data_IF_599960582319
#
_entry.id   IF_599960582319
#
_cell.length_a   1.000
_cell.length_b   1.000
_cell.length_c   1.000
_cell.angle_alpha   90.00
_cell.angle_beta   90.00
_cell.angle_gamma   90.00
#
_symmetry.space_group_name_H-M   'P 1'
#
loop_
_entity.id
_entity.type
_entity.pdbx_description
1 polymer ?
#
# COMPACT_ATOMS: atom_id res chain seq x y z
N UNK A 1 25.00 -40.01 -6.29
CA UNK A 1 25.61 -38.42 -5.47
C UNK A 1 25.37 -37.36 -6.70
N UNK A 2 23.78 -36.98 -6.17
CA UNK A 2 22.72 -35.51 -6.57
C UNK A 2 22.38 -35.06 -5.76
N UNK A 3 22.27 -35.34 -4.26
CA UNK A 3 21.43 -35.10 -3.04
C UNK A 3 22.12 -33.80 -2.25
N UNK A 4 23.26 -33.14 -2.54
CA UNK A 4 23.94 -32.35 -1.56
C UNK A 4 23.84 -30.66 -2.60
N UNK A 5 23.26 -30.49 -3.72
CA UNK A 5 23.21 -29.51 -4.11
C UNK A 5 21.92 -28.75 -3.85
N UNK A 6 21.11 -29.21 -3.39
CA UNK A 6 20.11 -28.44 -2.54
C UNK A 6 20.02 -27.94 -1.73
N UNK A 7 21.21 -27.68 -0.54
CA UNK A 7 21.22 -27.63 0.90
C UNK A 7 22.34 -25.91 0.40
N UNK A 8 22.29 -25.91 -0.97
CA UNK A 8 23.53 -24.80 -1.13
C UNK A 8 22.69 -23.32 -0.96
N UNK A 9 22.85 -22.82 0.39
CA UNK A 9 23.21 -21.66 0.68
C UNK A 9 21.87 -20.78 0.30
N UNK A 10 20.49 -20.93 0.93
CA UNK A 10 19.56 -19.85 0.35
C UNK A 10 19.98 -18.79 1.22
N UNK A 11 21.13 -17.62 0.59
CA UNK A 11 21.21 -16.71 0.86
C UNK A 11 20.00 -15.91 1.20
N UNK A 12 20.29 -14.76 2.24
CA UNK A 12 18.82 -13.85 3.16
C UNK A 12 17.94 -13.37 1.68
N UNK A 13 18.86 -12.80 0.48
CA UNK A 13 18.43 -12.33 -0.47
C UNK A 13 17.11 -13.62 -1.29
N UNK A 14 17.28 -14.70 -1.29
CA UNK A 14 16.39 -15.43 -1.83
C UNK A 14 15.00 -15.82 -0.71
N UNK A 15 15.69 -16.27 0.65
CA UNK A 15 14.11 -15.89 1.71
C UNK A 15 13.37 -14.56 1.51
N UNK A 16 13.99 -13.41 1.14
CA UNK A 16 13.42 -12.29 1.47
C UNK A 16 12.61 -12.32 -0.38
N UNK A 17 12.75 -12.56 -1.15
CA UNK A 17 12.34 -12.86 -2.36
C UNK A 17 11.14 -13.65 -2.54
N UNK A 18 11.01 -15.06 -1.64
CA UNK A 18 9.95 -15.53 -1.58
C UNK A 18 9.12 -15.09 -0.25
N UNK A 19 8.97 -14.11 0.06
CA UNK A 19 8.52 -13.27 1.42
C UNK A 19 6.78 -13.34 0.80
N UNK A 20 6.08 -13.29 1.05
CA UNK A 20 4.39 -13.42 0.67
C UNK A 20 4.18 -11.97 0.25
N UNK A 21 4.73 -10.87 1.42
CA UNK A 21 4.54 -9.57 1.12
C UNK A 21 5.10 -8.82 0.04
N UNK A 22 6.44 -9.57 -0.28
CA UNK A 22 7.18 -9.09 -1.51
C UNK A 22 6.46 -9.38 -3.01
N UNK A 23 6.24 -10.51 -2.94
CA UNK A 23 5.41 -11.69 -3.45
C UNK A 23 3.98 -11.17 -4.01
N UNK A 24 3.38 -10.38 -3.45
CA UNK A 24 2.15 -9.64 -3.16
C UNK A 24 2.81 -8.60 -4.24
N UNK A 25 3.41 -7.62 -3.83
CA UNK A 25 4.53 -6.95 -4.37
C UNK A 25 4.33 -6.66 -5.81
N UNK A 26 4.74 -7.46 -6.22
CA UNK A 26 5.40 -7.70 -7.52
C UNK A 26 4.30 -8.10 -8.41
N UNK A 27 3.56 -8.84 -8.11
CA UNK A 27 2.15 -9.37 -8.42
C UNK A 27 0.99 -8.18 -8.73
N UNK A 28 0.98 -7.16 -7.54
CA UNK A 28 0.20 -6.00 -7.91
C UNK A 28 1.07 -5.18 -9.14
N UNK A 29 2.15 -4.86 -9.11
CA UNK A 29 3.13 -4.21 -10.36
C UNK A 29 2.99 -5.32 -12.11
N UNK A 30 2.69 -6.60 -11.94
CA UNK A 30 2.33 -7.30 -12.93
C UNK A 30 1.44 -7.56 -13.23
N UNK A 31 0.38 -7.70 -12.79
CA UNK A 31 -1.42 -8.23 -12.99
C UNK A 31 -2.12 -6.94 -12.87
N UNK A 32 -2.17 -6.26 -11.90
CA UNK A 32 -2.98 -4.73 -11.35
C UNK A 32 -2.25 -3.64 -11.28
N UNK A 33 -2.01 -3.07 -12.78
CA UNK A 33 -0.96 -2.07 -12.41
C UNK A 33 -2.34 -0.70 -12.57
N UNK A 34 -3.22 -0.59 -13.08
CA UNK A 34 -4.25 0.47 -12.90
C UNK A 34 -4.63 0.51 -11.63
N UNK A 35 -4.58 -0.35 -10.70
CA UNK A 35 -5.11 -0.18 -8.88
C UNK A 35 -3.82 -0.15 -8.61
N UNK A 36 -2.56 -0.18 -8.49
CA UNK A 36 -1.33 0.18 -8.52
C UNK A 36 -1.00 2.10 -8.75
N UNK A 37 -1.33 1.74 -9.97
CA UNK A 37 -1.41 3.57 -10.81
C UNK A 37 -2.15 4.68 -9.56
N UNK A 38 -3.10 4.13 -9.15
CA UNK A 38 -3.95 4.94 -8.15
C UNK A 38 -2.98 5.81 -6.84
N UNK A 39 -2.28 4.67 -6.38
CA UNK A 39 -1.22 4.84 -5.19
C UNK A 39 -0.20 5.63 -5.73
N UNK A 40 0.20 5.60 -7.06
CA UNK A 40 1.49 6.60 -7.54
C UNK A 40 0.70 7.82 -7.96
N UNK A 41 -0.76 8.65 -8.36
CA UNK A 41 -0.82 9.22 -8.68
C UNK A 41 -1.22 10.14 -7.39
N UNK A 42 -1.87 9.22 -6.04
CA UNK A 42 -2.09 9.64 -4.78
C UNK A 42 -0.60 10.58 -4.32
N UNK A 43 0.70 9.58 -4.54
CA UNK A 43 1.82 10.11 -4.26
C UNK A 43 2.18 11.50 -4.79
N UNK A 44 2.11 11.29 -6.24
CA UNK A 44 2.06 12.81 -7.17
C UNK A 44 1.81 13.68 -6.97
N UNK A 45 0.03 13.70 -6.34
CA UNK A 45 -0.31 15.01 -5.78
C UNK A 45 0.27 15.21 -4.50
N UNK A 46 0.31 14.44 -3.38
CA UNK A 46 0.92 15.03 -2.36
C UNK A 46 2.75 15.26 -2.09
N UNK A 47 3.34 14.90 -3.41
CA UNK A 47 4.63 15.36 -3.41
C UNK A 47 4.44 16.59 -4.17
N UNK A 48 3.99 17.50 -4.85
CA UNK A 48 3.09 18.58 -5.69
C UNK A 48 3.96 18.73 -7.13
N UNK A 49 4.11 17.31 -7.29
CA UNK A 49 4.62 16.82 -8.59
C UNK A 49 3.38 16.99 -9.68
N UNK A 50 2.16 16.80 -9.15
CA UNK A 50 0.94 17.25 -10.26
C UNK A 50 0.00 18.31 -9.66
N UNK A 51 -0.37 19.13 -10.44
CA UNK A 51 -1.76 19.97 -9.76
C UNK A 51 -1.15 20.33 -8.80
N UNK A 52 0.16 21.52 -8.64
CA UNK A 52 0.87 22.36 -7.58
C UNK A 52 0.32 23.79 -7.54
N UNK A 53 -0.05 23.88 -8.81
CA UNK A 53 -0.67 25.22 -9.18
C UNK A 53 -2.15 25.46 -8.71
N UNK A 54 -2.60 23.93 -8.66
CA UNK A 54 -4.39 24.33 -7.91
C UNK A 54 -4.39 23.97 -6.41
N UNK A 55 -3.17 23.64 -5.98
CA UNK A 55 -3.01 24.10 -4.65
C UNK A 55 -3.53 22.38 -4.11
N UNK A 56 -3.48 21.57 -4.86
CA UNK A 56 -3.56 19.83 -4.56
C UNK A 56 -3.07 19.25 -3.76
N UNK A 57 -1.86 19.83 -3.33
CA UNK A 57 -0.98 18.89 -1.82
C UNK A 57 -1.82 19.90 -0.67
N UNK A 58 -1.90 20.85 -0.81
CA UNK A 58 -2.56 21.68 0.76
C UNK A 58 -3.45 21.00 1.14
N UNK A 59 -4.91 20.52 0.26
CA UNK A 59 -5.87 19.32 0.41
C UNK A 59 -5.09 18.74 1.27
N UNK A 60 -3.88 17.56 1.38
CA UNK A 60 -3.75 16.71 2.20
C UNK A 60 -2.77 16.98 3.33
N UNK A 61 -1.98 18.00 3.13
CA UNK A 61 -0.63 18.91 4.28
C UNK A 61 -1.78 19.22 5.52
N UNK A 62 -2.42 20.43 5.17
CA UNK A 62 -3.76 21.37 5.92
C UNK A 62 -5.05 21.43 5.51
N UNK A 63 -5.44 20.42 5.69
CA UNK A 63 -7.09 19.88 5.33
C UNK A 63 -7.87 20.90 5.70
N UNK A 64 -8.68 21.74 5.00
CA UNK A 64 -9.48 22.76 5.56
C UNK A 64 -11.29 22.43 5.40
N UNK A 65 -12.04 22.18 6.65
CA UNK A 65 -13.28 22.14 6.78
C UNK A 65 -14.12 23.05 7.12
N UNK A 66 -14.99 23.62 6.56
CA UNK A 66 -15.83 24.90 6.54
C UNK A 66 -14.84 26.27 6.97
N UNK A 67 -14.05 26.28 6.16
CA UNK A 67 -13.00 27.45 5.98
C UNK A 67 -11.80 26.98 7.57
N UNK A 68 -12.01 26.36 7.71
CA UNK A 68 -10.92 26.09 9.33
C UNK A 68 -10.30 24.97 8.91
N UNK A 69 -8.49 24.99 9.70
CA UNK A 69 -8.06 23.74 10.08
C UNK A 69 -8.35 23.03 10.70
N UNK A 70 -9.11 22.14 11.57
CA UNK A 70 -8.98 21.69 12.70
C UNK A 70 -9.37 20.01 12.97
N UNK A 71 -9.59 19.86 14.31
CA UNK A 71 -9.49 17.98 14.17
C UNK A 71 -10.80 17.48 12.93
N UNK A 72 -11.16 17.98 12.97
CA UNK A 72 -12.57 17.55 11.71
C UNK A 72 -12.11 17.57 10.65
N UNK A 73 -11.14 18.23 10.00
CA UNK A 73 -10.58 18.20 8.51
C UNK A 73 -9.27 16.82 8.68
N UNK A 74 -9.09 16.88 9.41
CA UNK A 74 -8.08 15.61 9.94
C UNK A 74 -8.30 14.33 9.96
N UNK A 75 -10.10 14.42 10.36
CA UNK A 75 -10.56 13.51 10.77
C UNK A 75 -11.12 12.54 9.34
N UNK A 76 -11.48 13.67 8.65
CA UNK A 76 -13.02 13.31 7.45
C UNK A 76 -11.46 12.59 6.50
N UNK A 77 -10.50 13.64 6.50
CA UNK A 77 -8.96 12.90 5.52
C UNK A 77 -8.59 11.72 6.34
N UNK A 78 -8.29 11.51 6.96
CA UNK A 78 -8.00 9.81 7.67
C UNK A 78 -9.03 9.02 7.76
N UNK A 79 -10.65 9.34 7.25
CA UNK A 79 -11.39 8.67 7.10
C UNK A 79 -11.51 7.89 5.83
N UNK A 80 -11.20 9.10 5.02
CA UNK A 80 -11.10 8.71 3.64
C UNK A 80 -9.99 7.90 3.12
N UNK A 81 -8.92 8.01 3.68
CA UNK A 81 -7.90 7.14 3.32
C UNK A 81 -7.96 5.77 3.98
N UNK A 82 -8.61 5.42 5.52
CA UNK A 82 -9.02 4.18 5.73
C UNK A 82 -9.56 3.36 5.01
N UNK A 83 -11.05 4.16 4.46
CA UNK A 83 -11.75 3.66 3.74
C UNK A 83 -10.98 3.33 2.12
N UNK A 84 -10.21 3.78 1.36
CA UNK A 84 -9.59 3.87 0.61
C UNK A 84 -8.65 2.66 0.80
N UNK A 85 -7.64 2.47 1.57
CA UNK A 85 -6.47 1.66 2.18
C UNK A 85 -7.43 0.38 2.32
N UNK A 86 -8.53 0.08 2.89
CA UNK A 86 -9.41 -0.78 3.26
C UNK A 86 -9.97 -1.17 1.76
N UNK A 87 -10.52 -0.26 0.92
CA UNK A 87 -11.15 -0.96 -0.18
C UNK A 87 -9.96 -1.68 -1.02
N UNK A 88 -8.84 -0.91 -1.21
CA UNK A 88 -7.27 -1.38 -1.91
C UNK A 88 -7.04 -2.90 -1.21
N UNK A 89 -7.35 -3.23 0.08
CA UNK A 89 -7.39 -4.72 0.70
C UNK A 89 -8.06 -5.46 0.53
N UNK A 90 -9.59 -5.05 0.30
CA UNK A 90 -10.59 -5.93 -0.11
C UNK A 90 -10.89 -6.21 -1.75
N UNK A 91 -9.99 -5.62 -2.73
CA UNK A 91 -10.58 -5.60 -4.20
C UNK A 91 -8.96 -6.29 -4.24
N UNK A 92 -8.29 -6.23 -3.84
CA UNK A 92 -7.03 -7.05 -4.29
C UNK A 92 -7.49 -8.44 -3.67
N UNK A 93 -7.76 -8.91 -2.71
CA UNK A 93 -8.02 -9.92 -1.98
C UNK A 93 -8.25 -10.28 -2.97
N UNK A 94 -9.82 -9.90 -3.58
CA UNK A 94 -10.81 -10.28 -4.38
C UNK A 94 -10.13 -10.98 -6.11
N UNK A 95 -9.07 -10.02 -6.60
CA UNK A 95 -8.63 -10.53 -7.51
C UNK A 95 -7.55 -11.21 -7.68
N UNK A 96 -6.70 -11.75 -6.51
CA UNK A 96 -5.40 -12.03 -6.19
C UNK A 96 -5.35 -13.42 -5.19
N UNK A 97 -6.12 -13.80 -4.47
CA UNK A 97 -6.73 -14.86 -3.40
C UNK A 97 -6.58 -16.35 -4.41
N UNK A 98 -7.09 -16.19 -5.79
CA UNK A 98 -7.16 -17.13 -6.13
C UNK A 98 -5.84 -17.69 -6.36
N UNK A 99 -5.04 -16.71 -6.53
CA UNK A 99 -2.70 -17.06 -7.18
C UNK A 99 -2.46 -17.95 -5.71
N UNK A 100 -2.50 -18.09 -4.40
CA UNK A 100 -2.49 -18.43 -3.50
C UNK A 100 -3.35 -19.30 -2.69
N UNK A 101 -3.97 -20.35 -2.66
CA UNK A 101 -4.61 -21.40 -2.63
C UNK A 101 -3.95 -21.87 -1.10
N UNK A 102 -3.05 -21.81 -0.86
CA UNK A 102 -2.69 -21.67 0.79
C UNK A 102 -3.48 -20.96 2.07
N UNK A 103 -3.77 -19.66 1.67
CA UNK A 103 -4.33 -18.81 1.96
C UNK A 103 -5.63 -19.22 2.41
N UNK A 104 -6.44 -20.00 1.23
CA UNK A 104 -7.80 -20.63 2.08
C UNK A 104 -8.08 -21.79 3.15
N UNK A 105 -6.60 -22.67 3.69
CA UNK A 105 -6.47 -23.19 4.73
C UNK A 105 -5.69 -22.89 5.83
N UNK A 106 -5.89 -21.35 5.83
CA UNK A 106 -5.30 -20.30 7.07
C UNK A 106 -7.09 -20.11 8.02
N UNK A 107 -6.45 -19.81 9.55
CA UNK A 107 -7.84 -19.25 10.12
C UNK A 107 -7.77 -17.57 9.65
N UNK A 108 -8.96 -17.34 9.63
CA UNK A 108 -9.12 -15.56 9.22
C UNK A 108 -8.32 -15.34 7.88
N UNK A 109 -8.36 -15.38 6.68
CA UNK A 109 -7.94 -15.52 5.33
C UNK A 109 -7.53 -14.09 4.95
N UNK A 110 -8.80 -13.17 4.88
CA UNK A 110 -8.78 -12.06 4.26
C UNK A 110 -7.70 -11.33 5.70
N UNK A 111 -8.05 -11.07 6.53
CA UNK A 111 -6.66 -10.65 7.92
C UNK A 111 -5.19 -10.81 7.12
N UNK A 112 -5.02 -11.94 7.62
CA UNK A 112 -3.97 -12.47 6.94
C UNK A 112 -3.08 -11.97 5.74
N UNK A 113 -4.21 -11.80 4.58
CA UNK A 113 -3.70 -11.09 3.30
C UNK A 113 -3.70 -9.46 3.45
N UNK A 114 -4.76 -8.58 4.42
CA UNK A 114 -3.96 -7.72 4.70
C UNK A 114 -2.73 -7.02 5.26
N UNK A 115 -2.72 -8.24 6.08
CA UNK A 115 -1.21 -7.83 6.72
C UNK A 115 -0.08 -7.71 6.01
N UNK A 116 -0.09 -8.81 4.93
CA UNK A 116 0.87 -9.29 3.92
C UNK A 116 0.69 -8.44 2.95
N UNK A 117 -0.51 -7.30 2.77
CA UNK A 117 -0.30 -6.28 2.19
C UNK A 117 -0.57 -4.46 2.21
N UNK A 118 0.50 -4.92 3.70
CA UNK A 118 1.02 -3.53 4.42
C UNK A 118 1.72 -2.47 3.22
N UNK A 119 2.51 -2.92 2.44
CA UNK A 119 3.82 -2.60 2.08
C UNK A 119 3.66 -0.91 1.33
N UNK A 120 2.58 -1.19 0.16
CA UNK A 120 1.94 0.05 -0.86
C UNK A 120 1.42 0.92 0.11
N UNK A 121 0.28 0.42 1.47
CA UNK A 121 -0.59 1.76 2.23
C UNK A 121 0.90 1.73 3.07
N UNK A 122 1.47 1.62 3.43
CA UNK A 122 2.54 2.18 4.65
C UNK A 122 3.22 3.01 4.20
N UNK A 123 4.04 2.80 2.91
CA UNK A 123 4.87 3.37 2.04
C UNK A 123 4.75 4.95 2.17
N UNK A 124 3.04 4.82 1.31
CA UNK A 124 2.39 5.68 1.34
C UNK A 124 2.18 6.84 2.02
N UNK A 125 1.84 6.68 3.53
CA UNK A 125 1.21 7.07 4.69
C UNK A 125 2.69 7.27 5.21
N UNK A 126 3.70 6.83 5.35
CA UNK A 126 4.98 7.25 5.23
C UNK A 126 5.35 8.26 4.60
N UNK A 127 5.13 8.55 3.59
CA UNK A 127 5.78 9.71 2.33
C UNK A 127 4.95 10.73 3.00
N UNK A 128 3.66 10.47 3.17
CA UNK A 128 2.32 11.68 3.69
C UNK A 128 3.04 12.52 5.09
N UNK A 129 3.47 11.75 5.71
CA UNK A 129 3.99 12.25 7.36
C UNK A 129 5.34 12.80 7.03
N UNK A 130 6.22 12.41 6.07
CA UNK A 130 7.50 13.27 6.15
C UNK A 130 6.95 14.28 5.23
N UNK A 131 6.46 13.89 4.32
CA UNK A 131 6.23 15.57 3.20
C UNK A 131 5.19 16.78 3.95
N UNK A 132 4.55 16.36 5.17
CA UNK A 132 3.63 17.07 5.82
C UNK A 132 4.32 17.83 7.25
N UNK A 133 4.89 17.43 7.67
CA UNK A 133 5.84 17.93 8.64
C UNK A 133 6.73 19.14 8.35
N UNK A 134 6.82 19.68 6.70
CA UNK A 134 7.81 20.76 6.71
C UNK A 134 7.44 22.11 6.93
N UNK A 135 6.08 22.10 7.45
CA UNK A 135 4.56 23.06 7.27
C UNK A 135 4.46 23.68 8.93
#
# INVERSE_FOLDING_TARGET
>A
MKDIRKYVATSWLSKMYYAFAIQLVLLHLRNHVLLTCIWVLLGALITGSIANLFGAKYLFWSPEYLGEVNFWSFFFLGFCFASFSMTWNLSTYMLCAHHFPFLATLKRPFTKYCINNFIIPVFFYRSYFVLSHPI
#
